data_IF_839909335060
#
_entry.id   IF_839909335060
#
_cell.length_a   1.000
_cell.length_b   1.000
_cell.length_c   1.000
_cell.angle_alpha   90.00
_cell.angle_beta   90.00
_cell.angle_gamma   90.00
#
_symmetry.space_group_name_H-M   'P 1'
#
loop_
_entity.id
_entity.type
_entity.pdbx_description
1 polymer ?
#
# COMPACT_ATOMS: atom_id res chain seq x y z
N UNK A 1 17.94 -9.23 -23.01
CA UNK A 1 16.18 -8.82 -23.77
C UNK A 1 15.65 -8.36 -22.16
N UNK A 2 15.74 -9.53 -21.10
CA UNK A 2 15.19 -9.62 -19.44
C UNK A 2 15.55 -7.75 -18.98
N UNK A 3 16.44 -7.81 -19.24
CA UNK A 3 17.09 -6.03 -18.59
C UNK A 3 16.53 -5.08 -19.04
N UNK A 4 16.10 -5.16 -20.58
CA UNK A 4 15.72 -4.30 -20.68
C UNK A 4 14.51 -3.36 -20.30
N UNK A 5 13.68 -4.59 -20.15
CA UNK A 5 11.84 -4.70 -19.46
C UNK A 5 11.94 -4.29 -18.73
N UNK A 6 12.55 -4.80 -17.34
CA UNK A 6 12.99 -4.05 -15.85
C UNK A 6 13.11 -3.13 -16.14
N UNK A 7 14.28 -2.37 -16.52
CA UNK A 7 15.23 -1.11 -16.07
C UNK A 7 14.18 0.10 -17.00
N UNK A 8 13.36 -0.31 -17.65
CA UNK A 8 12.08 0.30 -18.59
C UNK A 8 11.01 0.61 -17.51
N UNK A 9 10.49 -0.39 -16.43
CA UNK A 9 9.58 -0.79 -15.18
C UNK A 9 10.32 0.25 -14.05
N UNK A 10 11.75 -0.23 -13.54
CA UNK A 10 12.13 0.86 -12.48
C UNK A 10 12.24 2.33 -13.21
N UNK A 11 12.62 2.81 -14.31
CA UNK A 11 12.64 3.97 -14.94
C UNK A 11 11.36 4.50 -14.67
N UNK A 12 9.86 4.12 -14.80
CA UNK A 12 8.57 4.46 -14.65
C UNK A 12 8.50 4.63 -13.14
N UNK A 13 8.79 3.64 -12.16
CA UNK A 13 8.48 3.68 -10.86
C UNK A 13 9.20 5.14 -10.35
N UNK A 14 10.05 4.90 -10.91
CA UNK A 14 11.48 6.17 -10.34
C UNK A 14 10.52 7.81 -10.75
N UNK A 15 10.14 7.68 -12.02
CA UNK A 15 9.43 9.02 -12.21
C UNK A 15 8.23 9.23 -11.85
N UNK A 16 7.07 8.50 -11.39
CA UNK A 16 6.07 8.06 -10.97
C UNK A 16 5.85 8.02 -9.21
N UNK A 17 7.49 7.93 -8.76
CA UNK A 17 7.78 7.40 -7.27
C UNK A 17 6.15 8.38 -6.48
N UNK A 18 5.81 8.15 -5.33
CA UNK A 18 5.19 8.35 -4.80
C UNK A 18 5.16 9.69 -4.32
N UNK A 19 6.96 9.54 -3.81
CA UNK A 19 7.61 10.60 -2.57
C UNK A 19 7.45 12.16 -3.76
N UNK A 20 7.45 11.98 -5.16
CA UNK A 20 7.19 13.34 -5.69
C UNK A 20 5.96 13.88 -5.90
N UNK A 21 4.69 13.18 -5.36
CA UNK A 21 3.19 13.31 -5.42
C UNK A 21 3.28 14.56 -4.12
N UNK A 22 2.56 15.61 -4.28
CA UNK A 22 2.40 16.91 -3.69
C UNK A 22 2.02 16.54 -1.97
N UNK A 23 1.66 15.29 -1.79
CA UNK A 23 0.66 15.12 -0.46
C UNK A 23 1.45 14.48 0.09
N UNK A 24 3.27 13.73 -0.62
CA UNK A 24 4.33 13.55 0.34
C UNK A 24 5.15 14.18 0.27
N UNK A 25 5.12 15.59 -0.31
CA UNK A 25 6.09 16.99 -0.44
C UNK A 25 5.69 17.67 1.03
N UNK A 26 4.04 18.03 1.06
CA UNK A 26 3.49 17.96 2.17
C UNK A 26 3.84 17.47 3.77
N UNK A 27 3.91 16.04 3.62
CA UNK A 27 4.18 15.25 4.82
C UNK A 27 5.91 15.47 5.26
N UNK A 28 6.64 15.28 4.50
CA UNK A 28 7.75 16.13 4.62
C UNK A 28 8.35 17.19 5.09
N UNK A 29 7.11 18.22 4.91
CA UNK A 29 7.25 19.25 4.68
C UNK A 29 7.01 19.93 6.20
N UNK A 30 6.25 18.51 7.09
CA UNK A 30 5.21 19.28 8.29
C UNK A 30 3.90 19.91 8.35
N UNK A 31 3.71 19.95 6.93
CA UNK A 31 2.08 21.09 6.23
C UNK A 31 0.95 20.33 6.54
N UNK A 32 1.05 18.98 6.87
CA UNK A 32 -0.48 18.29 6.68
C UNK A 32 -1.04 18.16 7.81
N UNK A 33 -2.37 18.38 8.33
CA UNK A 33 -3.33 18.67 9.98
C UNK A 33 -3.33 17.28 10.22
N UNK A 34 -3.63 17.31 11.32
CA UNK A 34 -3.56 15.56 11.99
C UNK A 34 -4.93 15.18 11.51
N UNK A 35 -6.24 16.00 11.36
CA UNK A 35 -7.16 15.41 10.40
C UNK A 35 -6.91 15.36 9.12
N UNK A 36 -6.00 15.73 8.23
CA UNK A 36 -5.35 15.52 6.99
C UNK A 36 -5.14 13.73 7.07
N UNK A 37 -4.02 13.74 8.15
CA UNK A 37 -3.50 12.64 8.55
C UNK A 37 -4.23 11.25 8.43
N UNK A 38 -5.35 11.89 9.67
CA UNK A 38 -6.60 10.98 10.18
C UNK A 38 -7.37 10.49 8.78
N UNK A 39 -7.65 11.58 7.97
CA UNK A 39 -8.59 11.23 7.06
C UNK A 39 -8.02 10.20 5.52
N UNK A 40 -6.70 10.39 5.44
CA UNK A 40 -5.63 9.77 4.82
C UNK A 40 -5.11 7.99 5.27
N UNK A 41 -5.46 7.98 6.68
CA UNK A 41 -5.30 6.73 6.92
C UNK A 41 -6.88 5.25 6.97
N UNK A 42 -7.85 6.19 7.53
CA UNK A 42 -8.92 6.01 7.04
C UNK A 42 -9.31 5.50 5.46
N UNK A 43 -9.07 6.36 4.61
CA UNK A 43 -8.93 6.16 3.15
C UNK A 43 -8.32 5.08 2.79
N UNK A 44 -6.75 5.22 3.17
CA UNK A 44 -5.60 4.20 2.91
C UNK A 44 -6.04 3.01 3.65
N UNK A 45 -6.83 2.42 4.31
CA UNK A 45 -7.22 1.30 4.91
C UNK A 45 -8.05 0.20 4.09
N UNK A 46 -8.87 1.12 3.49
CA UNK A 46 -9.58 0.27 2.12
C UNK A 46 -8.94 -0.55 0.97
N UNK A 47 -7.71 -0.12 0.90
CA UNK A 47 -6.37 -0.69 -0.09
C UNK A 47 -5.42 -1.54 0.74
N UNK A 48 -5.36 -1.54 2.00
CA UNK A 48 -4.60 -2.00 2.76
C UNK A 48 -5.25 -3.36 3.24
N UNK A 49 -6.66 -3.61 3.49
CA UNK A 49 -7.28 -4.69 3.74
C UNK A 49 -7.61 -5.10 2.27
N UNK A 50 -7.38 -4.94 1.11
CA UNK A 50 -7.97 -5.89 0.13
C UNK A 50 -6.87 -6.41 -0.83
N UNK A 51 -5.41 -5.74 -0.10
CA UNK A 51 -3.93 -5.90 -0.59
C UNK A 51 -4.21 -7.64 -0.76
N UNK A 52 -4.29 -8.07 0.66
CA UNK A 52 -4.14 -9.56 0.55
C UNK A 52 -5.12 -10.36 -0.36
N UNK A 53 -6.14 -9.84 -0.75
CA UNK A 53 -7.19 -10.45 -1.68
C UNK A 53 -6.25 -9.99 -3.00
N UNK A 54 -5.61 -8.88 -3.66
CA UNK A 54 -5.00 -8.79 -5.06
C UNK A 54 -3.82 -9.89 -4.66
N UNK A 55 -3.13 -10.36 -3.80
CA UNK A 55 -2.10 -11.15 -4.03
C UNK A 55 -2.66 -12.52 -4.09
N UNK A 56 -3.28 -13.10 -3.42
CA UNK A 56 -4.64 -14.15 -3.58
C UNK A 56 -5.04 -14.21 -5.16
N UNK A 57 -5.02 -12.95 -6.05
CA UNK A 57 -5.89 -12.99 -7.45
C UNK A 57 -4.75 -13.77 -8.11
N UNK A 58 -3.36 -13.04 -7.82
CA UNK A 58 -2.16 -13.42 -8.81
C UNK A 58 -1.89 -14.71 -8.42
N UNK A 59 -1.60 -14.80 -7.05
CA UNK A 59 -1.45 -16.50 -6.66
C UNK A 59 -2.57 -17.76 -7.55
N UNK A 60 -4.10 -17.35 -7.50
CA UNK A 60 -4.32 -18.17 -8.74
C UNK A 60 -4.44 -18.21 -9.70
N UNK A 61 -3.93 -17.05 -10.49
CA UNK A 61 -3.70 -16.78 -12.21
C UNK A 61 -2.21 -17.54 -12.27
N UNK A 62 -1.30 -17.77 -11.67
CA UNK A 62 -0.19 -18.41 -11.21
C UNK A 62 -0.15 -19.68 -11.23
N UNK A 63 0.58 -20.22 -13.16
CA UNK A 63 0.39 -21.66 -13.18
C UNK A 63 1.30 -22.24 -12.46
N UNK A 64 2.82 -21.25 -12.34
CA UNK A 64 4.35 -22.09 -12.06
C UNK A 64 4.02 -22.10 -10.48
N UNK A 65 4.37 -23.48 -9.62
CA UNK A 65 4.27 -23.91 -8.62
C UNK A 65 5.30 -23.14 -7.50
N UNK A 66 6.36 -22.91 -7.66
CA UNK A 66 7.55 -21.89 -7.58
C UNK A 66 6.71 -20.44 -6.86
N UNK A 67 7.12 -19.89 -8.51
CA UNK A 67 6.05 -18.17 -8.43
C UNK A 67 4.98 -18.65 -6.91
N UNK A 68 3.90 -19.81 -7.03
CA UNK A 68 2.89 -19.69 -6.22
C UNK A 68 3.33 -19.42 -4.34
N UNK A 69 4.41 -20.39 -4.80
CA UNK A 69 4.99 -20.82 -2.99
C UNK A 69 5.39 -19.13 -2.97
N UNK A 70 6.12 -18.54 -3.41
CA UNK A 70 6.96 -16.96 -3.17
C UNK A 70 5.39 -16.25 -2.35
N UNK A 71 4.27 -15.83 -3.70
CA UNK A 71 2.91 -15.48 -3.24
C UNK A 71 2.37 -15.91 -2.00
N UNK A 72 2.35 -17.32 -1.89
CA UNK A 72 1.63 -17.10 -0.47
C UNK A 72 2.48 -17.29 0.42
N UNK A 73 3.62 -16.96 1.05
CA UNK A 73 4.92 -16.32 1.58
C UNK A 73 4.32 -14.95 1.57
N UNK A 74 4.21 -14.08 0.76
CA UNK A 74 3.90 -12.52 0.67
C UNK A 74 2.82 -12.21 1.88
N UNK A 75 1.16 -13.73 1.45
CA UNK A 75 0.10 -13.43 1.58
C UNK A 75 0.04 -13.65 2.96
N UNK A 76 0.86 -14.76 3.44
CA UNK A 76 1.02 -14.98 4.85
C UNK A 76 1.43 -13.74 5.77
N UNK A 77 2.39 -13.23 5.36
CA UNK A 77 2.85 -11.74 5.81
C UNK A 77 1.49 -10.67 5.97
N UNK A 78 1.00 -10.34 4.88
CA UNK A 78 0.34 -9.78 5.09
C UNK A 78 -0.93 -9.80 5.79
N UNK A 79 -1.70 -11.05 6.03
CA UNK A 79 -2.76 -11.42 6.38
C UNK A 79 -2.94 -12.52 7.56
N UNK A 80 -2.16 -12.51 7.80
CA UNK A 80 -1.86 -13.81 9.11
C UNK A 80 -1.82 -13.44 10.10
N UNK A 81 -2.18 -13.62 11.36
CA UNK A 81 -2.52 -13.59 12.72
C UNK A 81 -3.07 -12.54 13.38
N UNK A 82 -2.77 -12.34 14.79
CA UNK A 82 -3.61 -10.64 14.64
C UNK A 82 -2.78 -9.74 14.72
N UNK A 83 -1.46 -9.48 14.54
CA UNK A 83 -0.30 -8.83 14.24
C UNK A 83 -0.29 -8.13 12.46
N UNK A 84 -0.96 -8.60 11.65
CA UNK A 84 -1.29 -8.64 10.46
C UNK A 84 -1.17 -6.87 9.39
N UNK A 85 -1.10 -7.10 8.48
CA UNK A 85 -0.67 -5.29 8.32
C UNK A 85 -2.40 -4.59 8.31
N UNK A 86 -2.96 -4.95 8.16
CA UNK A 86 -4.73 -4.75 8.48
C UNK A 86 -4.74 -3.92 9.70
N UNK A 87 -4.62 -4.80 10.98
CA UNK A 87 -3.96 -4.55 11.94
C UNK A 87 -3.22 -3.30 12.63
N UNK A 88 -1.75 -3.93 11.62
CA UNK A 88 -0.64 -2.60 12.16
C UNK A 88 -1.69 -1.01 11.69
N UNK A 89 -2.07 -0.84 10.51
CA UNK A 89 -2.92 0.36 10.17
C UNK A 89 -3.82 0.91 10.64
N UNK A 90 -4.58 -0.01 11.01
CA UNK A 90 -5.61 0.40 12.52
C UNK A 90 -4.68 1.39 13.65
N UNK A 91 -3.89 0.68 14.11
CA UNK A 91 -2.67 1.28 15.34
C UNK A 91 -2.54 2.39 14.78
N UNK A 92 -1.50 2.44 13.29
CA UNK A 92 -1.70 3.98 13.20
C UNK A 92 -2.60 5.00 12.83
N UNK A 93 -3.58 4.50 12.18
CA UNK A 93 -4.96 5.42 12.10
C UNK A 93 -5.65 6.43 13.47
N UNK A 94 -5.42 4.98 14.71
CA UNK A 94 -5.55 5.36 16.04
C UNK A 94 -5.08 6.58 16.20
N UNK A 95 -3.49 6.12 16.38
CA UNK A 95 -2.60 7.02 16.60
C UNK A 95 -2.87 8.68 16.24
N UNK A 96 -3.33 8.92 14.94
CA UNK A 96 -3.57 9.93 14.46
C UNK A 96 -4.98 10.17 14.49
N UNK A 97 -5.57 9.87 15.45
CA UNK A 97 -7.12 10.36 16.13
C UNK A 97 -8.48 9.62 15.45
N UNK A 98 -8.31 8.65 14.53
CA UNK A 98 -9.43 7.95 14.19
C UNK A 98 -9.90 6.81 15.17
N UNK A 99 -10.78 6.87 15.36
CA UNK A 99 -11.43 5.33 16.13
C UNK A 99 -11.52 4.28 15.32
N UNK A 100 -11.64 2.96 15.83
CA UNK A 100 -11.86 1.47 15.00
C UNK A 100 -13.08 1.70 14.18
N UNK A 101 -14.06 1.94 14.70
CA UNK A 101 -15.31 2.13 14.36
C UNK A 101 -15.67 3.14 13.35
N UNK A 102 -14.97 4.33 13.35
CA UNK A 102 -14.43 5.54 11.95
C UNK A 102 -14.00 4.73 11.08
N UNK A 103 -12.81 4.38 11.38
CA UNK A 103 -11.96 3.53 10.03
C UNK A 103 -12.89 2.84 9.18
N UNK A 104 -13.65 1.33 10.18
CA UNK A 104 -14.35 0.35 9.39
C UNK A 104 -15.63 0.92 8.90
N UNK A 105 -16.17 1.96 9.46
CA UNK A 105 -17.43 2.71 8.62
C UNK A 105 -17.07 3.44 7.81
N UNK A 106 -16.21 4.07 7.75
CA UNK A 106 -15.66 5.04 6.30
C UNK A 106 -16.18 4.46 5.42
N UNK A 107 -16.72 5.30 4.33
CA UNK A 107 -16.80 5.21 3.13
C UNK A 107 -15.74 5.43 2.34
N UNK A 108 -15.41 4.78 1.54
CA UNK A 108 -14.14 5.00 0.61
C UNK A 108 -14.73 6.28 -0.64
N UNK A 109 -13.70 7.25 -0.47
CA UNK A 109 -13.61 7.97 -1.85
C UNK A 109 -14.16 7.37 -2.92
N UNK A 110 -15.00 8.25 -4.29
CA UNK A 110 -14.84 7.99 -5.08
C UNK A 110 -13.17 7.59 -5.89
N UNK A 111 -12.29 7.93 -5.91
CA UNK A 111 -10.88 8.02 -5.34
C UNK A 111 -10.47 6.81 -5.21
N UNK A 112 -10.43 6.42 -4.17
CA UNK A 112 -10.33 5.05 -3.01
C UNK A 112 -10.81 4.17 -3.69
N UNK A 113 -12.28 4.18 -4.10
CA UNK A 113 -13.17 2.53 -5.07
C UNK A 113 -11.96 2.82 -6.53
N UNK A 114 -11.77 3.69 -6.99
CA UNK A 114 -11.09 3.45 -8.67
C UNK A 114 -9.58 2.95 -8.19
N UNK A 115 -8.91 3.06 -7.35
CA UNK A 115 -7.52 2.68 -6.96
C UNK A 115 -7.93 1.39 -6.69
N UNK A 116 -9.04 0.80 -5.50
CA UNK A 116 -8.79 -0.76 -4.94
C UNK A 116 -9.27 -1.26 -6.29
N UNK A 117 -10.03 -0.69 -7.02
CA UNK A 117 -10.86 -1.58 -8.24
C UNK A 117 -9.71 -1.92 -9.17
N UNK A 118 -9.49 -0.48 -9.44
CA UNK A 118 -7.83 -0.74 -10.46
C UNK A 118 -7.06 -2.04 -9.99
N UNK A 119 -6.43 -1.92 -8.62
CA UNK A 119 -5.55 -2.85 -8.67
C UNK A 119 -5.98 -3.99 -8.88
N UNK A 120 -7.50 -4.61 -8.46
CA UNK A 120 -7.86 -5.70 -7.83
C UNK A 120 -8.15 -6.34 -9.51
N UNK A 121 -8.35 -5.22 -10.52
CA UNK A 121 -8.99 -6.04 -12.03
C UNK A 121 -7.16 -6.34 -12.61
N UNK A 122 -6.36 -5.48 -12.86
CA UNK A 122 -4.95 -5.64 -13.02
C UNK A 122 -4.24 -7.43 -11.70
N UNK A 123 -4.82 -7.47 -11.23
CA UNK A 123 -3.88 -8.88 -10.30
C UNK A 123 -4.79 -10.49 -10.79
N UNK A 124 -6.69 -9.58 -11.33
CA UNK A 124 -7.41 -10.95 -11.37
C UNK A 124 -8.02 -11.28 -13.19
N UNK A 125 -7.90 -9.91 -13.60
CA UNK A 125 -8.54 -10.00 -14.98
C UNK A 125 -7.23 -9.99 -16.05
N UNK A 126 -5.91 -10.04 -15.77
CA UNK A 126 -4.78 -9.68 -16.40
C UNK A 126 -3.74 -11.03 -16.35
N UNK A 127 -2.69 -11.06 -17.14
CA UNK A 127 -1.84 -12.46 -17.02
C UNK A 127 -1.08 -12.27 -15.80
N UNK A 128 -0.64 -13.62 -15.17
CA UNK A 128 0.34 -13.39 -13.71
C UNK A 128 1.09 -12.78 -14.06
N UNK A 129 2.06 -12.19 -14.95
CA UNK A 129 3.45 -11.31 -15.23
C UNK A 129 2.66 -9.69 -14.79
N UNK A 130 1.68 -9.54 -15.49
CA UNK A 130 0.94 -8.14 -15.53
C UNK A 130 0.44 -7.98 -13.52
N UNK A 131 -0.67 -8.90 -13.40
CA UNK A 131 -0.36 -8.80 -11.99
C UNK A 131 0.42 -8.78 -11.01
N UNK A 132 1.92 -9.66 -11.28
CA UNK A 132 2.87 -9.30 -10.29
C UNK A 132 3.52 -8.26 -10.82
N UNK A 133 3.75 -7.44 -11.71
CA UNK A 133 4.52 -6.35 -12.38
C UNK A 133 3.26 -4.90 -11.23
N UNK A 134 2.23 -5.22 -11.22
CA UNK A 134 1.14 -4.40 -10.32
C UNK A 134 1.53 -4.40 -8.97
N UNK A 135 1.61 -5.35 -8.53
CA UNK A 135 2.31 -5.89 -7.22
C UNK A 135 3.53 -5.05 -7.07
N UNK A 136 4.09 -6.01 -7.83
CA UNK A 136 5.25 -4.80 -7.75
C UNK A 136 5.89 -2.85 -7.58
N UNK A 137 4.74 -2.24 -8.51
CA UNK A 137 4.91 -1.38 -8.57
C UNK A 137 4.20 -0.78 -7.58
N UNK A 138 3.60 -0.69 -6.70
CA UNK A 138 3.03 -0.55 -5.47
C UNK A 138 4.54 -0.82 -4.33
N UNK A 139 4.46 -2.16 -4.10
CA UNK A 139 5.09 -2.37 -3.03
C UNK A 139 6.92 -1.99 -2.98
N UNK A 140 7.18 -1.85 -3.99
CA UNK A 140 8.93 -1.95 -4.45
C UNK A 140 9.12 -0.46 -3.77
N UNK A 141 8.14 0.66 -3.81
CA UNK A 141 8.21 1.70 -3.60
C UNK A 141 7.41 2.34 -1.96
N UNK A 142 7.27 0.95 -0.87
CA UNK A 142 6.80 0.49 0.31
C UNK A 142 8.67 1.20 1.75
N UNK A 143 9.34 0.77 1.17
CA UNK A 143 10.39 0.56 2.24
C UNK A 143 11.16 2.22 2.16
N UNK A 144 11.25 2.68 1.45
CA UNK A 144 11.59 4.01 1.37
C UNK A 144 10.32 5.39 1.63
N UNK A 145 8.96 4.77 1.30
CA UNK A 145 7.91 5.61 1.82
C UNK A 145 7.29 5.34 3.57
N UNK A 146 8.05 4.72 3.56
CA UNK A 146 7.55 3.96 5.26
C UNK A 146 8.62 4.75 5.91
N UNK A 147 9.69 4.95 5.79
CA UNK A 147 11.32 5.39 5.80
C UNK A 147 10.88 6.89 6.51
N UNK A 148 10.23 7.79 5.25
CA UNK A 148 9.99 9.29 5.23
C UNK A 148 8.47 9.33 5.95
N UNK A 149 7.54 8.13 5.62
CA UNK A 149 6.71 8.30 7.05
C UNK A 149 6.87 8.36 8.67
N UNK A 150 7.81 7.34 8.84
CA UNK A 150 8.63 7.24 10.13
C UNK A 150 9.29 8.53 10.55
N UNK A 151 9.91 9.24 9.78
CA UNK A 151 10.68 10.60 10.13
C UNK A 151 9.51 11.75 10.50
N UNK A 152 8.77 11.82 9.46
CA UNK A 152 7.68 12.73 9.58
C UNK A 152 6.65 12.52 10.62
N UNK A 153 6.41 11.65 11.00
CA UNK A 153 5.76 11.17 12.19
C UNK A 153 6.63 11.63 13.58
N UNK A 154 7.60 11.15 13.44
CA UNK A 154 8.65 11.71 14.31
C UNK A 154 8.86 13.17 14.53
N UNK A 155 8.72 13.85 13.89
CA UNK A 155 9.38 15.40 13.31
C UNK A 155 8.26 16.18 13.36
N UNK A 156 7.57 15.89 13.38
CA UNK A 156 6.18 16.86 13.03
C UNK A 156 5.34 16.52 13.27
N UNK A 157 4.41 15.42 14.06
CA UNK A 157 3.17 15.02 14.60
C UNK A 157 3.65 13.99 15.71
N UNK A 158 4.65 14.22 16.62
CA UNK A 158 4.71 14.00 18.05
C UNK A 158 4.48 12.14 18.25
N UNK A 159 4.55 11.53 16.92
CA UNK A 159 4.85 10.02 17.23
C UNK A 159 6.10 9.71 17.94
N UNK A 160 5.86 9.15 19.02
CA UNK A 160 7.54 8.62 19.71
C UNK A 160 7.28 7.05 19.22
N UNK A 161 7.09 6.06 19.58
CA UNK A 161 6.72 4.38 18.89
C UNK A 161 5.89 4.45 17.37
N UNK A 162 6.99 4.83 16.40
CA UNK A 162 6.23 4.35 15.04
C UNK A 162 6.44 3.38 14.44
#
# INVERSE_FOLDING_TARGET
MPTVLFNTIEAMLHEKSMLKHPFYQAWNDGALTKEMLKNYACQYYHFVKDFPRMVSAVHSNTPEMALRQELLMNLYEEEHGPENHPALWIQFANAMGASTDEILSTEPLPTTRALVATMMDCCRNASCQEGLASLYAYESQIPEVSRVKIEGLKKFYGVTDP
#
